data_IF_776440853920
#
_entry.id   IF_776440853920
#
_cell.length_a   1.000
_cell.length_b   1.000
_cell.length_c   1.000
_cell.angle_alpha   90.00
_cell.angle_beta   90.00
_cell.angle_gamma   90.00
#
_symmetry.space_group_name_H-M   'P 1'
#
loop_
_entity.id
_entity.type
_entity.pdbx_description
1 polymer ?
#
# COMPACT_ATOMS: atom_id res chain seq x y z
N UNK A 1 -4.24 38.33 -53.19
CA UNK A 1 -4.84 37.95 -51.85
C UNK A 1 -4.13 36.82 -51.35
N UNK A 2 -3.68 37.29 -50.19
CA UNK A 2 -2.52 35.85 -49.25
C UNK A 2 -3.97 35.76 -48.56
N UNK A 3 -4.67 34.55 -48.91
CA UNK A 3 -5.39 33.75 -47.39
C UNK A 3 -4.15 33.17 -46.54
N UNK A 4 -4.48 33.60 -45.18
CA UNK A 4 -3.99 33.51 -44.22
C UNK A 4 -4.26 32.10 -43.80
N UNK A 5 -3.37 30.91 -43.20
CA UNK A 5 -4.15 29.38 -42.82
C UNK A 5 -4.14 29.90 -41.04
N UNK A 6 -4.80 29.91 -40.48
CA UNK A 6 -5.21 29.91 -38.92
C UNK A 6 -5.41 28.08 -38.61
N UNK A 7 -3.94 27.86 -38.34
CA UNK A 7 -4.22 26.66 -37.68
C UNK A 7 -4.60 26.82 -36.26
N UNK A 8 -5.51 26.81 -35.53
CA UNK A 8 -5.88 26.42 -34.06
C UNK A 8 -5.07 25.54 -33.17
N UNK A 9 -3.93 25.96 -32.70
CA UNK A 9 -3.63 25.22 -31.46
C UNK A 9 -4.22 25.18 -30.48
N UNK A 10 -5.03 23.74 -30.19
CA UNK A 10 -5.98 23.46 -28.90
C UNK A 10 -4.48 22.81 -28.13
N UNK A 11 -4.52 23.65 -27.35
CA UNK A 11 -3.39 23.68 -25.82
C UNK A 11 -4.18 22.21 -25.02
N UNK A 12 -3.74 21.41 -25.38
CA UNK A 12 -4.05 20.27 -24.59
C UNK A 12 -4.01 20.51 -23.20
N UNK A 13 -3.92 20.97 -22.41
CA UNK A 13 -3.58 20.90 -20.90
C UNK A 13 -3.70 19.50 -20.45
N UNK A 14 -2.42 18.87 -19.87
CA UNK A 14 -2.75 17.47 -19.78
C UNK A 14 -3.19 17.85 -18.05
N UNK A 15 -4.34 17.26 -18.41
CA UNK A 15 -4.94 16.81 -17.10
C UNK A 15 -4.59 15.59 -17.17
N UNK A 16 -3.68 15.82 -14.89
CA UNK A 16 -3.19 15.24 -14.42
C UNK A 16 -3.87 14.08 -13.57
N UNK A 17 -4.71 13.26 -14.01
CA UNK A 17 -5.41 11.87 -13.35
C UNK A 17 -3.98 11.29 -12.67
N UNK A 18 -3.81 11.22 -11.72
CA UNK A 18 -3.10 10.62 -10.46
C UNK A 18 -3.88 10.17 -9.54
N UNK A 19 -4.29 9.09 -9.73
CA UNK A 19 -4.74 8.47 -8.74
C UNK A 19 -4.43 6.70 -8.40
N UNK A 20 -3.13 6.75 -8.11
CA UNK A 20 -2.47 5.61 -7.38
C UNK A 20 -1.75 5.52 -6.07
N UNK A 21 -1.70 4.48 -5.26
CA UNK A 21 -1.08 4.44 -3.99
C UNK A 21 0.02 5.51 -3.99
N UNK A 22 0.63 5.41 -4.93
CA UNK A 22 1.73 6.59 -4.75
C UNK A 22 1.23 7.83 -5.28
N UNK A 23 2.05 8.82 -4.78
CA UNK A 23 2.16 10.14 -5.08
C UNK A 23 3.62 10.65 -5.12
N UNK A 24 4.05 11.70 -6.11
CA UNK A 24 5.09 12.33 -5.91
C UNK A 24 5.56 13.37 -5.02
N UNK A 25 4.80 13.92 -4.00
CA UNK A 25 5.49 14.24 -2.90
C UNK A 25 3.53 14.77 -1.95
N UNK A 26 4.09 15.24 -0.40
CA UNK A 26 2.62 15.09 0.36
C UNK A 26 2.59 16.55 0.10
N UNK A 27 2.62 17.93 -0.70
CA UNK A 27 2.42 19.06 -0.18
C UNK A 27 0.73 19.00 -0.48
N UNK A 28 0.46 18.20 -1.30
CA UNK A 28 -1.17 18.07 -1.70
C UNK A 28 -1.86 17.49 -0.44
N UNK A 29 -1.07 17.09 0.62
CA UNK A 29 -2.03 16.60 1.70
C UNK A 29 -2.32 16.91 2.98
N UNK A 30 -1.59 18.33 3.10
CA UNK A 30 -2.14 19.41 3.84
C UNK A 30 -0.97 19.09 5.42
N UNK A 31 -1.55 19.03 6.35
CA UNK A 31 -0.73 19.10 7.73
C UNK A 31 -0.35 17.41 8.08
N UNK A 32 0.62 17.47 8.12
CA UNK A 32 1.88 16.34 8.61
C UNK A 32 1.81 16.23 9.62
N UNK A 33 1.46 14.95 10.68
CA UNK A 33 1.80 15.19 12.16
C UNK A 33 2.31 13.35 12.49
N UNK A 34 3.32 13.23 13.30
CA UNK A 34 3.61 12.06 13.75
C UNK A 34 2.73 11.24 14.39
N UNK A 35 1.62 11.98 15.41
CA UNK A 35 0.69 10.90 16.06
C UNK A 35 -0.34 10.91 16.02
N UNK A 36 -1.10 10.06 15.85
CA UNK A 36 -2.91 10.25 15.40
C UNK A 36 -3.65 11.01 16.81
N UNK A 37 -2.90 11.13 17.97
CA UNK A 37 -3.42 11.43 19.36
C UNK A 37 -4.31 10.55 20.53
N UNK A 38 -4.26 9.53 19.49
CA UNK A 38 -4.67 7.55 20.51
C UNK A 38 -3.02 6.80 20.23
N UNK A 39 -3.43 7.02 21.75
CA UNK A 39 -1.71 6.08 22.17
C UNK A 39 -1.92 4.83 21.97
N UNK A 40 -2.94 4.09 21.82
CA UNK A 40 -3.09 2.79 21.62
C UNK A 40 -2.99 2.73 19.71
N UNK A 41 -3.46 3.64 19.08
CA UNK A 41 -3.18 3.60 17.65
C UNK A 41 -1.70 3.71 17.45
N UNK A 42 -1.31 4.40 17.88
CA UNK A 42 0.58 4.99 18.01
C UNK A 42 1.84 3.77 18.56
N UNK A 43 0.53 2.89 19.44
CA UNK A 43 1.94 2.21 19.54
C UNK A 43 1.60 0.98 18.84
N UNK A 44 0.08 0.55 17.98
CA UNK A 44 -0.03 -0.51 17.04
C UNK A 44 0.67 -0.19 15.84
N UNK A 45 0.70 0.85 15.04
CA UNK A 45 1.45 1.61 14.08
C UNK A 45 3.18 1.91 14.47
N UNK A 46 3.63 2.11 15.73
CA UNK A 46 5.51 1.80 15.71
C UNK A 46 5.69 0.50 15.88
N UNK A 47 4.70 -0.50 16.18
CA UNK A 47 4.76 -1.89 16.32
C UNK A 47 4.84 -3.01 14.88
N UNK A 48 3.94 -1.92 14.31
CA UNK A 48 3.48 -2.93 13.24
C UNK A 48 5.08 -2.10 11.99
N UNK A 49 4.64 -1.04 12.32
CA UNK A 49 6.58 -0.37 11.46
C UNK A 49 8.24 -0.93 11.74
N UNK A 50 7.97 -1.19 12.98
CA UNK A 50 9.09 -2.45 13.60
C UNK A 50 9.58 -3.57 12.74
N UNK A 51 8.46 -4.23 12.75
CA UNK A 51 8.29 -5.39 12.22
C UNK A 51 8.03 -5.76 10.39
N UNK A 52 7.73 -4.35 10.21
CA UNK A 52 7.84 -4.29 8.36
C UNK A 52 9.13 -4.02 8.10
N UNK A 53 9.91 -2.85 8.53
CA UNK A 53 11.15 -2.59 8.87
C UNK A 53 12.22 -3.74 8.41
N UNK A 54 11.81 -4.68 9.44
CA UNK A 54 12.55 -6.22 10.18
C UNK A 54 12.19 -7.31 8.26
N UNK A 55 10.93 -7.19 7.77
CA UNK A 55 10.54 -8.02 6.77
C UNK A 55 10.64 -7.24 5.79
N UNK A 56 10.74 -6.33 5.52
CA UNK A 56 10.54 -5.91 4.03
C UNK A 56 12.30 -5.11 3.67
N UNK A 57 13.18 -5.29 4.63
CA UNK A 57 14.29 -4.11 4.26
C UNK A 57 14.11 -2.91 4.29
N UNK A 58 12.88 -2.14 4.24
CA UNK A 58 12.91 -0.37 3.93
C UNK A 58 12.51 0.16 5.34
N UNK A 59 13.11 1.19 5.68
CA UNK A 59 12.55 2.24 6.41
C UNK A 59 12.22 3.62 5.99
N UNK A 60 11.13 3.86 5.60
CA UNK A 60 10.16 4.68 5.12
C UNK A 60 9.96 5.62 6.45
N UNK A 61 10.02 6.86 6.38
CA UNK A 61 9.01 7.31 7.38
C UNK A 61 7.43 7.32 7.98
N UNK A 62 7.31 7.77 8.85
CA UNK A 62 5.54 7.54 8.63
C UNK A 62 4.74 8.76 9.11
N UNK A 63 3.67 9.62 8.35
CA UNK A 63 2.82 10.70 8.66
C UNK A 63 1.78 10.29 9.18
N UNK A 64 0.43 10.55 9.65
CA UNK A 64 -0.56 10.90 9.76
C UNK A 64 -1.11 12.30 8.78
N UNK A 65 -2.08 12.31 7.82
CA UNK A 65 -2.51 13.74 7.59
C UNK A 65 -4.10 13.47 7.84
N UNK A 66 -4.68 14.61 8.23
CA UNK A 66 -6.28 14.84 7.93
C UNK A 66 -6.76 14.87 6.69
N UNK A 67 -7.44 13.72 6.16
CA UNK A 67 -8.09 13.80 4.64
C UNK A 67 -8.55 15.14 4.16
N UNK A 68 -8.59 15.68 3.10
CA UNK A 68 -9.83 16.42 2.88
C UNK A 68 -11.17 15.76 1.85
N UNK A 69 -10.55 14.64 1.08
CA UNK A 69 -11.14 13.73 -0.04
C UNK A 69 -11.25 12.33 0.14
N UNK A 70 -11.90 11.54 0.90
CA UNK A 70 -11.65 10.21 0.75
C UNK A 70 -11.70 9.69 2.30
N UNK A 71 -11.05 8.36 2.10
CA UNK A 71 -10.06 7.83 3.56
C UNK A 71 -9.04 7.24 2.29
N UNK A 72 -7.48 7.44 2.68
CA UNK A 72 -6.39 7.39 1.82
C UNK A 72 -5.62 7.00 2.44
N UNK A 73 -4.22 6.75 2.39
CA UNK A 73 -3.02 6.24 2.32
C UNK A 73 -2.05 6.18 1.16
N UNK A 74 -1.07 6.72 1.24
CA UNK A 74 -0.41 6.94 0.06
C UNK A 74 1.31 6.93 0.55
N UNK A 75 2.09 6.30 -0.30
CA UNK A 75 3.93 6.20 -0.09
C UNK A 75 4.31 7.08 -1.46
N UNK A 76 5.53 7.94 -1.28
CA UNK A 76 6.51 8.33 -2.12
C UNK A 76 7.79 7.64 -1.70
N UNK A 77 8.15 7.87 -2.84
CA UNK A 77 10.34 8.46 -2.47
C UNK A 77 10.39 9.58 -2.02
N UNK A 78 9.96 10.20 -1.89
CA UNK A 78 10.61 11.80 -1.26
C UNK A 78 10.71 11.22 0.01
N UNK A 79 12.34 11.77 1.13
CA UNK A 79 12.03 11.33 1.96
C UNK A 79 12.26 12.78 2.99
N UNK A 80 11.11 13.25 3.83
CA UNK A 80 11.15 14.41 4.49
C UNK A 80 11.75 14.28 5.63
N UNK A 81 12.10 13.20 6.56
CA UNK A 81 12.98 13.07 7.44
C UNK A 81 14.17 12.25 6.85
N UNK A 82 15.62 12.69 7.22
CA UNK A 82 16.91 12.22 7.11
C UNK A 82 17.32 11.09 7.60
N UNK A 83 16.68 10.58 9.10
CA UNK A 83 16.80 8.96 9.47
C UNK A 83 16.32 8.21 9.48
N UNK A 84 15.20 8.56 8.36
CA UNK A 84 14.67 7.44 7.32
C UNK A 84 14.93 7.58 5.38
N UNK A 85 15.46 6.33 4.94
CA UNK A 85 16.41 6.39 4.38
C UNK A 85 15.89 5.53 2.89
N UNK A 86 14.06 5.17 3.31
CA UNK A 86 13.80 4.55 1.97
C UNK A 86 12.07 5.54 2.01
N UNK A 87 12.32 6.66 1.66
CA UNK A 87 10.87 7.34 1.17
C UNK A 87 10.22 7.70 2.16
N UNK A 88 8.76 7.98 2.34
CA UNK A 88 7.63 8.12 3.21
C UNK A 88 6.00 7.65 2.89
N UNK A 89 5.86 7.19 4.19
CA UNK A 89 4.18 6.85 3.92
C UNK A 89 3.45 7.40 4.89
N UNK A 90 2.27 7.98 4.15
CA UNK A 90 1.01 8.83 4.48
C UNK A 90 -0.29 8.12 4.64
N UNK A 91 -0.28 8.16 6.20
CA UNK A 91 -1.57 7.26 6.61
C UNK A 91 -2.91 8.16 6.67
N UNK A 92 -4.17 8.14 6.32
CA UNK A 92 -5.11 8.88 6.83
C UNK A 92 -5.95 8.73 8.16
N UNK A 93 -6.46 9.97 8.68
CA UNK A 93 -6.94 9.77 9.76
C UNK A 93 -8.25 8.79 9.55
N UNK A 94 -9.47 9.59 9.13
CA UNK A 94 -10.33 9.21 8.59
C UNK A 94 -10.52 7.65 8.29
N UNK A 95 -9.60 7.30 7.12
CA UNK A 95 -9.29 6.00 7.41
C UNK A 95 -8.65 4.88 8.22
N UNK A 96 -7.84 4.96 8.99
CA UNK A 96 -7.65 4.75 10.10
C UNK A 96 -8.98 4.04 11.03
N UNK A 97 -9.74 5.07 11.87
CA UNK A 97 -11.00 5.62 12.09
C UNK A 97 -11.69 4.57 11.74
N UNK A 98 -12.51 4.64 10.60
CA UNK A 98 -13.37 3.90 9.91
C UNK A 98 -13.08 2.55 9.60
N UNK A 99 -11.87 2.09 9.31
CA UNK A 99 -10.94 0.60 9.38
C UNK A 99 -11.03 -0.02 10.96
N UNK A 100 -10.96 0.28 12.09
CA UNK A 100 -10.80 -0.03 13.33
C UNK A 100 -12.53 -0.10 13.72
N UNK A 101 -13.24 1.26 13.52
CA UNK A 101 -14.56 1.64 13.72
C UNK A 101 -15.34 -0.54 13.16
N UNK A 102 -14.39 -0.94 11.80
CA UNK A 102 -15.27 -2.14 10.97
C UNK A 102 -14.60 -3.44 11.25
N UNK A 103 -13.30 -2.99 12.39
CA UNK A 103 -12.74 -4.20 12.88
C UNK A 103 -13.96 -5.21 13.98
N UNK A 104 -13.83 -6.51 13.76
CA UNK A 104 -15.07 -7.20 14.06
C UNK A 104 -14.53 -7.93 15.28
N UNK A 105 -13.00 -8.18 15.10
CA UNK A 105 -12.70 -8.46 16.30
C UNK A 105 -12.31 -7.40 17.18
N UNK A 106 -12.28 -5.84 16.75
CA UNK A 106 -11.62 -4.77 17.59
C UNK A 106 -10.12 -4.75 17.30
N UNK A 107 -9.18 -5.55 16.81
CA UNK A 107 -8.19 -5.78 17.01
C UNK A 107 -7.24 -4.75 16.08
N UNK A 108 -8.20 -3.94 14.87
CA UNK A 108 -7.81 -2.91 14.62
C UNK A 108 -6.33 -3.50 13.23
N UNK A 109 -7.16 -4.64 13.01
CA UNK A 109 -6.05 -5.10 11.84
C UNK A 109 -5.86 -4.74 10.60
N UNK A 110 -6.59 -4.17 10.17
CA UNK A 110 -6.62 -3.01 9.06
C UNK A 110 -5.52 -2.11 8.81
N UNK A 111 -5.05 -1.74 10.11
CA UNK A 111 -3.81 -0.60 10.10
C UNK A 111 -2.83 -1.42 9.72
N UNK A 112 -2.34 -2.95 10.12
CA UNK A 112 -1.50 -3.39 9.93
C UNK A 112 -1.17 -3.93 8.25
N UNK A 113 -2.35 -4.40 7.96
CA UNK A 113 -2.47 -4.89 6.40
C UNK A 113 -2.23 -3.45 5.50
N UNK A 114 -2.75 -2.20 5.57
CA UNK A 114 -2.60 -1.07 4.94
C UNK A 114 -1.28 -0.55 4.76
N UNK A 115 -0.34 -0.69 6.24
CA UNK A 115 0.98 -0.50 6.31
C UNK A 115 2.11 -1.37 5.33
N UNK A 116 1.87 -2.49 5.39
CA UNK A 116 2.08 -3.23 4.79
C UNK A 116 1.72 -3.17 3.14
N UNK A 117 0.64 -3.15 2.88
CA UNK A 117 0.40 -2.30 1.15
C UNK A 117 1.21 -1.53 1.00
N UNK A 118 1.50 -0.44 1.79
CA UNK A 118 2.18 0.87 1.31
C UNK A 118 3.84 0.41 1.77
N UNK A 119 4.15 -0.40 2.48
CA UNK A 119 5.52 -0.52 2.63
C UNK A 119 6.14 -1.18 1.49
N UNK A 120 5.05 -2.32 0.80
CA UNK A 120 5.70 -3.19 -0.66
C UNK A 120 5.40 -1.61 -1.85
N UNK A 121 4.77 -0.52 -1.48
CA UNK A 121 5.55 0.24 -2.67
C UNK A 121 6.81 0.94 -2.61
N UNK A 122 7.05 0.83 -1.38
CA UNK A 122 8.35 1.10 -0.51
C UNK A 122 9.57 0.05 -1.60
N UNK A 123 9.07 -0.90 -1.43
CA UNK A 123 10.11 -2.11 -1.88
C UNK A 123 10.18 -1.72 -3.33
N UNK A 124 9.08 -2.12 -4.06
CA UNK A 124 8.84 -1.78 -5.29
C UNK A 124 9.82 -0.36 -5.72
N UNK A 125 9.84 0.93 -5.23
CA UNK A 125 10.75 2.20 -5.29
C UNK A 125 11.87 1.70 -5.15
N UNK A 126 12.11 1.30 -4.14
CA UNK A 126 14.00 1.06 -3.74
C UNK A 126 14.30 0.10 -5.01
N UNK A 127 14.05 -1.34 -5.13
CA UNK A 127 14.10 -2.39 -5.77
C UNK A 127 14.06 -2.02 -7.42
N UNK A 128 13.12 -1.09 -7.71
CA UNK A 128 13.26 -0.17 -9.07
C UNK A 128 12.40 -2.02 -10.05
N UNK A 129 11.48 -2.18 -9.41
CA UNK A 129 10.51 -3.47 -9.56
C UNK A 129 9.74 -2.73 -11.14
N UNK A 130 9.43 -2.04 -10.96
CA UNK A 130 9.40 -0.95 -12.54
C UNK A 130 7.59 -1.67 -12.61
N UNK A 131 6.81 -1.69 -11.93
CA UNK A 131 5.22 -1.99 -12.19
C UNK A 131 4.55 -1.08 -12.14
N UNK A 132 3.83 -1.02 -12.84
CA UNK A 132 2.77 0.15 -13.05
C UNK A 132 0.99 -0.02 -13.19
N UNK A 133 0.43 0.87 -12.77
CA UNK A 133 -1.38 0.97 -12.48
C UNK A 133 -1.44 -0.41 -11.59
N UNK A 134 -2.53 -1.36 -12.39
CA UNK A 134 -2.95 -2.34 -11.38
C UNK A 134 -1.97 -3.67 -11.02
N UNK A 135 -0.72 -3.16 -11.84
CA UNK A 135 0.63 -4.07 -11.14
C UNK A 135 1.05 -4.27 -9.95
N UNK A 136 1.35 -2.67 -10.29
CA UNK A 136 2.07 -2.07 -8.61
C UNK A 136 0.99 -2.35 -7.26
N UNK A 137 0.19 -2.73 -7.74
CA UNK A 137 -1.19 -2.19 -6.46
C UNK A 137 -1.34 -3.54 -6.01
N UNK A 138 -1.16 -4.85 -7.27
CA UNK A 138 -1.54 -6.43 -6.88
C UNK A 138 -0.52 -7.19 -6.72
N UNK A 139 1.27 -6.09 -6.95
CA UNK A 139 2.47 -6.47 -6.24
C UNK A 139 2.35 -5.97 -5.29
N UNK A 140 1.90 -5.38 -4.16
CA UNK A 140 2.00 -4.47 -3.43
C UNK A 140 0.86 -4.96 -2.17
N UNK A 141 -0.22 -5.68 -2.67
CA UNK A 141 -1.12 -6.35 -2.18
C UNK A 141 -0.69 -8.22 -1.82
N UNK A 142 0.48 -8.59 -2.79
CA UNK A 142 0.87 -9.64 -2.46
C UNK A 142 1.84 -9.68 -1.25
N UNK A 143 2.70 -8.75 -1.04
CA UNK A 143 3.82 -8.67 -0.41
C UNK A 143 3.06 -8.45 0.98
N UNK A 144 1.99 -7.69 0.79
CA UNK A 144 1.33 -7.60 2.63
C UNK A 144 0.59 -8.96 2.96
N UNK A 145 -0.03 -9.47 1.88
CA UNK A 145 -0.43 -11.49 2.26
C UNK A 145 1.03 -12.11 2.81
N UNK A 146 2.16 -12.17 2.12
CA UNK A 146 3.39 -12.32 2.76
C UNK A 146 3.70 -11.84 4.39
N UNK A 147 3.37 -10.63 4.55
CA UNK A 147 3.23 -9.61 5.88
C UNK A 147 2.33 -10.41 6.76
N UNK A 148 1.19 -10.62 6.47
CA UNK A 148 0.61 -10.74 7.43
C UNK A 148 0.45 -12.44 7.67
N UNK A 149 1.04 -13.56 6.89
CA UNK A 149 1.35 -14.31 7.32
C UNK A 149 2.66 -14.84 8.65
N UNK A 150 3.48 -13.78 8.03
CA UNK A 150 4.73 -13.37 9.16
C UNK A 150 4.17 -12.85 10.43
N UNK A 151 3.99 -11.93 10.19
CA UNK A 151 2.71 -11.49 11.40
C UNK A 151 1.79 -12.15 12.76
N UNK A 152 1.52 -13.34 11.72
CA UNK A 152 0.80 -13.90 12.53
C UNK A 152 1.53 -15.20 13.70
N UNK A 153 2.76 -15.47 12.79
CA UNK A 153 3.77 -15.96 13.36
C UNK A 153 4.48 -15.50 14.42
N UNK A 154 4.53 -13.75 14.28
CA UNK A 154 5.21 -13.23 15.68
C UNK A 154 4.36 -12.80 16.46
N UNK A 155 3.33 -12.31 16.40
CA UNK A 155 2.25 -12.02 17.78
C UNK A 155 0.99 -12.92 17.64
N UNK A 156 1.07 -13.63 17.32
CA UNK A 156 0.02 -14.99 17.36
C UNK A 156 -1.33 -14.95 16.41
N UNK A 157 -2.51 -15.63 16.18
CA UNK A 157 -3.67 -15.16 15.28
C UNK A 157 -3.35 -14.02 14.99
N UNK A 158 -3.42 -14.31 13.53
CA UNK A 158 -4.04 -12.35 12.51
C UNK A 158 -5.24 -13.52 11.84
N UNK A 159 -6.42 -12.64 11.92
CA UNK A 159 -7.47 -12.96 11.37
C UNK A 159 -7.45 -12.40 9.72
N UNK A 160 -7.02 -13.08 8.69
CA UNK A 160 -6.32 -13.04 7.38
C UNK A 160 -7.33 -12.20 6.74
N UNK A 161 -8.98 -12.86 7.21
CA UNK A 161 -10.14 -12.26 6.31
C UNK A 161 -10.89 -11.47 6.69
N UNK A 162 -10.46 -10.71 7.93
CA UNK A 162 -11.02 -9.67 8.51
C UNK A 162 -9.94 -8.80 7.95
N UNK A 163 -8.49 -8.77 7.72
CA UNK A 163 -7.74 -7.92 6.87
C UNK A 163 -8.24 -7.88 5.27
N UNK A 164 -8.32 -9.24 4.64
CA UNK A 164 -8.43 -9.63 3.36
C UNK A 164 -10.05 -8.48 3.48
N UNK A 165 -11.09 -7.97 4.18
CA UNK A 165 -12.27 -7.68 4.03
C UNK A 165 -12.05 -5.99 3.59
N UNK A 166 -10.67 -5.49 4.49
CA UNK A 166 -10.37 -4.16 4.01
C UNK A 166 -9.89 -4.07 2.62
N UNK A 167 -9.37 -5.14 1.97
CA UNK A 167 -9.38 -4.64 0.35
C UNK A 167 -9.98 -4.77 0.19
N UNK A 168 -11.13 -5.98 0.25
CA UNK A 168 -12.44 -5.63 -0.33
C UNK A 168 -13.42 -4.56 -0.17
N UNK A 169 -13.03 -3.59 0.65
CA UNK A 169 -14.10 -2.44 0.94
C UNK A 169 -12.97 -1.58 0.57
N UNK A 170 -12.20 -1.35 0.41
CA UNK A 170 -11.08 0.26 0.24
C UNK A 170 -10.94 -0.20 -1.14
N UNK A 171 -10.97 -0.99 -1.77
CA UNK A 171 -11.23 -0.96 -3.08
C UNK A 171 -12.39 -0.39 -4.47
N UNK A 172 -13.06 0.00 -2.84
CA UNK A 172 -14.49 0.62 -3.47
C UNK A 172 -14.35 2.14 -3.61
N UNK A 173 -13.70 2.87 -2.54
CA UNK A 173 -13.49 4.02 -2.61
C UNK A 173 -12.90 4.87 -3.55
N UNK A 174 -13.44 5.58 -4.84
CA UNK A 174 -12.93 6.02 -5.61
C UNK A 174 -11.46 5.43 -6.60
N UNK A 175 -11.84 3.88 -7.32
CA UNK A 175 -11.59 2.77 -7.85
C UNK A 175 -12.29 2.98 -9.31
N UNK A 176 -12.67 3.79 -9.86
CA UNK A 176 -13.48 3.51 -11.06
C UNK A 176 -12.68 3.73 -12.55
N UNK A 177 -11.61 2.79 -12.45
CA UNK A 177 -11.26 2.08 -13.87
C UNK A 177 -10.26 0.81 -13.38
N UNK A 178 -11.15 -0.05 -13.65
CA UNK A 178 -10.42 -1.69 -13.63
C UNK A 178 -8.87 -1.75 -14.04
N UNK A 179 -9.11 -0.95 -14.78
CA UNK A 179 -7.33 -0.68 -15.44
C UNK A 179 -6.30 -0.28 -14.29
N UNK A 180 -6.45 0.20 -13.45
CA UNK A 180 -5.60 1.22 -12.59
C UNK A 180 -5.54 0.60 -11.13
N UNK A 181 -6.09 -0.21 -10.93
CA UNK A 181 -6.28 -0.95 -9.38
C UNK A 181 -6.29 -2.37 -9.34
N UNK A 182 -6.87 -2.84 -10.40
CA UNK A 182 -7.72 -4.31 -10.07
C UNK A 182 -9.12 -4.26 -10.06
N UNK A 183 -9.59 -5.40 -9.64
CA UNK A 183 -10.33 -5.70 -9.19
C UNK A 183 -10.45 -6.35 -7.83
N UNK A 184 -11.97 -5.97 -6.85
CA UNK A 184 -11.84 -6.58 -5.45
C UNK A 184 -11.05 -7.93 -5.76
N UNK A 185 -11.60 -8.55 -6.62
CA UNK A 185 -11.48 -10.05 -6.64
C UNK A 185 -9.92 -10.11 -6.94
N UNK A 186 -9.44 -9.30 -7.76
CA UNK A 186 -8.23 -9.96 -8.09
C UNK A 186 -6.97 -9.72 -6.89
N UNK A 187 -7.28 -8.25 -6.10
CA UNK A 187 -6.67 -7.49 -5.26
C UNK A 187 -6.87 -9.04 -4.09
N UNK A 188 -7.82 -8.96 -3.64
CA UNK A 188 -8.22 -10.41 -2.21
C UNK A 188 -7.49 -11.72 -2.72
N UNK A 189 -7.55 -12.31 -4.27
CA UNK A 189 -7.00 -13.49 -4.72
C UNK A 189 -5.12 -13.40 -4.36
N UNK A 190 -4.78 -11.91 -5.00
CA UNK A 190 -3.26 -11.63 -4.90
C UNK A 190 -2.86 -11.40 -3.22
N UNK A 191 -3.49 -11.12 -2.75
CA UNK A 191 -3.46 -10.94 -1.17
C UNK A 191 -2.78 -12.78 -0.40
N UNK A 192 -3.92 -13.26 -0.88
CA UNK A 192 -4.38 -14.62 -0.40
C UNK A 192 -3.02 -15.83 -1.27
N UNK A 193 -3.11 -15.52 -2.16
CA UNK A 193 -1.26 -15.89 -3.03
C UNK A 193 -0.54 -15.57 -2.23
N UNK A 194 0.09 -14.44 -1.68
CA UNK A 194 1.16 -14.11 -1.11
C UNK A 194 1.25 -14.44 0.33
N UNK A 195 -0.07 -14.51 1.44
CA UNK A 195 -0.07 -15.46 2.52
C UNK A 195 0.23 -16.59 2.19
N UNK A 196 -0.41 -17.57 1.21
CA UNK A 196 -0.05 -18.94 0.72
C UNK A 196 1.20 -19.34 0.53
N UNK A 197 2.05 -17.86 -0.05
CA UNK A 197 3.09 -18.28 -0.69
C UNK A 197 4.42 -18.54 0.98
N UNK A 198 4.18 -17.44 1.42
CA UNK A 198 4.72 -17.06 3.04
C UNK A 198 4.45 -18.71 3.91
N UNK A 199 3.60 -19.21 3.59
CA UNK A 199 2.91 -20.17 4.50
C UNK A 199 3.50 -21.27 4.18
N UNK A 200 3.30 -21.67 2.69
CA UNK A 200 3.89 -22.64 2.03
C UNK A 200 5.70 -22.91 2.53
N UNK A 201 6.52 -21.38 2.32
CA UNK A 201 7.97 -21.78 2.81
C UNK A 201 7.93 -21.81 4.03
N UNK A 202 7.10 -21.68 5.04
CA UNK A 202 7.25 -22.07 6.36
C UNK A 202 7.32 -23.44 6.37
N UNK A 203 6.39 -23.76 5.87
CA UNK A 203 5.75 -25.59 6.57
C UNK A 203 6.58 -26.36 5.63
N UNK A 204 7.47 -26.18 4.31
CA UNK A 204 8.53 -26.79 3.74
C UNK A 204 9.87 -26.65 4.57
N UNK A 205 10.17 -25.42 6.01
CA UNK A 205 11.54 -25.29 6.68
C UNK A 205 12.13 -24.49 5.96
N UNK A 206 11.85 -23.70 4.79
CA UNK A 206 12.57 -23.22 4.14
C UNK A 206 12.36 -21.34 4.74
N UNK A 207 13.64 -20.85 4.45
CA UNK A 207 13.73 -19.20 5.15
C UNK A 207 13.15 -18.38 4.36
N UNK A 208 11.65 -17.77 5.13
CA UNK A 208 11.32 -16.46 4.42
C UNK A 208 12.41 -15.34 3.74
N UNK A 209 12.55 -15.07 2.71
CA UNK A 209 13.48 -13.77 2.48
C UNK A 209 12.56 -13.31 1.50
N UNK A 210 12.42 -11.69 1.69
CA UNK A 210 12.26 -10.63 0.80
C UNK A 210 12.06 -10.85 -1.05
N UNK A 211 13.39 -11.19 -0.78
CA UNK A 211 13.84 -11.33 -2.29
C UNK A 211 13.02 -12.88 -3.10
N UNK A 212 13.09 -13.30 -2.52
CA UNK A 212 12.44 -14.72 -3.30
C UNK A 212 10.55 -14.14 -2.93
N UNK A 213 10.31 -13.35 -2.05
CA UNK A 213 8.91 -12.99 -2.06
C UNK A 213 8.65 -12.30 -3.40
N UNK A 214 9.64 -10.91 -3.18
CA UNK A 214 9.22 -9.88 -4.63
C UNK A 214 9.48 -11.01 -6.36
N UNK A 215 10.36 -11.78 -6.20
CA UNK A 215 10.36 -12.64 -7.56
C UNK A 215 8.98 -13.56 -8.07
N UNK A 216 9.10 -14.01 -7.00
CA UNK A 216 7.30 -14.89 -6.52
C UNK A 216 6.31 -13.59 -7.04
N UNK A 217 6.35 -12.79 -6.60
CA UNK A 217 5.47 -11.16 -6.59
C UNK A 217 5.16 -11.28 -7.99
N UNK A 218 6.55 -10.44 -8.25
CA UNK A 218 6.58 -10.62 -9.78
C UNK A 218 6.22 -11.17 -11.21
N UNK A 219 6.24 -12.46 -10.73
CA UNK A 219 5.58 -13.46 -11.57
C UNK A 219 4.22 -14.19 -11.74
N UNK A 220 3.69 -14.06 -10.16
CA UNK A 220 2.47 -14.04 -9.80
C UNK A 220 1.66 -13.14 -10.89
N UNK A 221 1.80 -11.57 -10.64
CA UNK A 221 1.24 -10.36 -10.99
C UNK A 221 1.15 -10.29 -12.49
N UNK A 222 2.43 -10.89 -13.27
CA UNK A 222 2.33 -10.59 -14.44
C UNK A 222 1.96 -11.84 -15.30
N UNK A 223 1.25 -12.81 -14.44
CA UNK A 223 0.75 -13.82 -14.98
C UNK A 223 -1.21 -13.58 -15.00
N UNK A 224 -1.83 -12.89 -14.40
CA UNK A 224 -3.15 -11.95 -14.28
C UNK A 224 -2.91 -10.98 -15.26
N UNK A 225 -4.01 -11.64 -16.16
CA UNK A 225 -4.59 -10.93 -17.62
C UNK A 225 -5.20 -9.76 -16.91
#
# INVERSE_FOLDING_TARGET
>A
MKTLFTTALILVTGIFYSQTCFISNFSSLGNLTKYSGNVYIDQVMSKEWQFLVQKFGVMPDIYYYHEQNGSNAYATTTVYNQNFKDGTVAVGFGLIRDECAQSQSGSCISVAIIMAHEFAHIVDFKYNIQLEGKYAELFADYLAGCYMHLRSLQYGYTNISEAARTFYRIGDYQFNSPGHHGTPEQRYNTLMAGYNYSQLQTMNNYAYTLADAVNNAVLYVRSIN
#
